data_IF_747595386591
#
_entry.id   IF_747595386591
#
_cell.length_a   1.000
_cell.length_b   1.000
_cell.length_c   1.000
_cell.angle_alpha   90.00
_cell.angle_beta   90.00
_cell.angle_gamma   90.00
#
_symmetry.space_group_name_H-M   'P 1'
#
loop_
_entity.id
_entity.type
_entity.pdbx_description
1 polymer ?
#
# COMPACT_ATOMS: atom_id res chain seq x y z
N UNK A 1 5.33 7.58 -24.34
CA UNK A 1 5.63 6.34 -24.00
C UNK A 1 6.99 7.54 -23.64
N UNK A 2 8.42 7.42 -22.02
CA UNK A 2 9.55 8.41 -22.05
C UNK A 2 10.18 7.66 -22.89
N UNK A 3 10.41 6.86 -23.73
CA UNK A 3 11.38 6.58 -24.54
C UNK A 3 10.81 7.02 -26.15
N UNK A 4 9.95 7.28 -26.56
CA UNK A 4 9.52 7.81 -27.29
C UNK A 4 9.84 9.51 -27.32
N UNK A 5 9.37 9.65 -25.83
CA UNK A 5 9.96 11.31 -26.09
C UNK A 5 11.39 11.81 -26.40
N UNK A 6 12.26 10.77 -26.04
CA UNK A 6 13.77 10.82 -25.87
C UNK A 6 13.96 10.91 -27.20
N UNK A 7 13.40 9.71 -27.86
CA UNK A 7 13.48 9.52 -29.43
C UNK A 7 13.30 10.52 -30.21
N UNK A 8 12.00 11.44 -29.90
CA UNK A 8 11.65 12.83 -30.54
C UNK A 8 12.53 14.09 -30.22
N UNK A 9 13.39 13.58 -29.06
CA UNK A 9 14.09 14.52 -28.74
C UNK A 9 15.77 14.23 -29.40
N UNK A 10 15.74 13.22 -29.74
CA UNK A 10 17.14 13.04 -30.68
C UNK A 10 18.39 12.30 -29.32
N UNK A 11 17.79 12.60 -28.28
CA UNK A 11 18.55 12.28 -27.39
C UNK A 11 18.53 10.68 -26.44
N UNK A 12 18.29 9.71 -27.05
CA UNK A 12 17.80 8.22 -27.00
C UNK A 12 18.75 7.80 -25.71
N UNK A 13 20.12 7.66 -26.23
CA UNK A 13 21.07 7.21 -25.01
C UNK A 13 21.33 7.73 -23.67
N UNK A 14 21.23 9.23 -23.33
CA UNK A 14 20.53 9.86 -22.48
C UNK A 14 19.63 9.48 -21.41
N UNK A 15 18.61 9.00 -22.40
CA UNK A 15 17.22 8.44 -21.49
C UNK A 15 17.44 6.82 -21.47
N UNK A 16 18.32 6.50 -21.96
CA UNK A 16 18.39 4.69 -22.23
C UNK A 16 18.80 4.29 -20.89
N UNK A 17 20.46 5.65 -20.61
CA UNK A 17 21.64 5.09 -19.34
C UNK A 17 20.65 5.62 -18.10
N UNK A 18 19.52 6.34 -18.04
CA UNK A 18 18.98 6.86 -16.72
C UNK A 18 17.67 6.32 -16.69
N UNK A 19 17.62 5.59 -17.21
CA UNK A 19 15.92 4.80 -17.27
C UNK A 19 16.57 3.39 -16.67
N UNK A 20 17.93 2.81 -17.41
CA UNK A 20 18.62 1.72 -16.84
C UNK A 20 19.13 2.04 -15.06
N UNK A 21 19.52 2.90 -14.78
CA UNK A 21 19.89 3.62 -13.42
C UNK A 21 18.36 3.68 -12.86
N UNK A 22 17.79 3.73 -13.01
CA UNK A 22 16.10 3.87 -12.34
C UNK A 22 15.74 2.62 -12.43
N UNK A 23 15.72 1.56 -13.53
CA UNK A 23 14.98 0.40 -13.85
C UNK A 23 15.92 -0.76 -12.29
N UNK A 24 17.87 -0.42 -12.38
CA UNK A 24 18.39 -1.21 -11.29
C UNK A 24 17.85 -0.48 -9.59
N UNK A 25 17.81 0.49 -9.68
CA UNK A 25 17.12 1.42 -8.26
C UNK A 25 15.53 0.17 -8.05
N UNK A 26 15.05 0.70 -8.75
CA UNK A 26 13.34 0.04 -8.93
C UNK A 26 13.72 -1.65 -8.36
N UNK A 27 14.65 -2.35 -8.86
CA UNK A 27 15.16 -3.91 -8.99
C UNK A 27 15.30 -4.24 -7.29
N UNK A 28 16.55 -3.20 -6.71
CA UNK A 28 16.83 -3.47 -5.74
C UNK A 28 15.71 -2.85 -4.44
N UNK A 29 15.27 -2.01 -5.30
CA UNK A 29 13.97 -1.53 -3.94
C UNK A 29 13.04 -2.98 -4.51
N UNK A 30 12.41 -3.16 -5.11
CA UNK A 30 11.78 -5.12 -5.23
C UNK A 30 12.07 -5.86 -4.56
N UNK A 31 13.30 -6.25 -4.52
CA UNK A 31 14.51 -7.37 -3.71
C UNK A 31 13.96 -7.03 -2.26
N UNK A 32 14.67 -5.51 -2.32
CA UNK A 32 14.39 -5.58 -0.17
C UNK A 32 13.33 -5.89 0.14
N UNK A 33 11.62 -5.50 -0.67
CA UNK A 33 10.57 -5.81 -0.52
C UNK A 33 10.20 -6.87 -0.23
N UNK A 34 10.47 -7.68 -1.66
CA UNK A 34 10.16 -9.32 -1.47
C UNK A 34 11.06 -9.98 -0.24
N UNK A 35 12.48 -9.83 -0.19
CA UNK A 35 12.70 -10.27 0.71
C UNK A 35 12.19 -9.95 2.29
N UNK A 36 11.89 -8.71 2.30
CA UNK A 36 11.69 -8.36 3.82
C UNK A 36 9.90 -8.67 3.86
N UNK A 37 8.98 -9.40 3.17
CA UNK A 37 7.56 -10.09 2.80
C UNK A 37 7.93 -11.58 3.47
N UNK A 38 9.32 -12.19 3.19
CA UNK A 38 9.47 -13.67 3.14
C UNK A 38 9.47 -14.12 5.14
N UNK A 39 9.46 -13.13 6.00
CA UNK A 39 9.37 -13.51 7.26
C UNK A 39 7.48 -13.26 7.66
N UNK A 40 7.07 -12.10 7.53
CA UNK A 40 5.52 -12.05 7.53
C UNK A 40 4.66 -13.13 6.82
N UNK A 41 5.25 -13.81 5.64
CA UNK A 41 4.30 -14.68 5.35
C UNK A 41 4.74 -16.10 6.15
N UNK A 42 5.94 -16.76 6.47
CA UNK A 42 5.94 -17.07 7.22
C UNK A 42 5.22 -17.47 8.89
N UNK A 43 5.38 -16.70 9.32
CA UNK A 43 4.50 -16.06 10.77
C UNK A 43 3.10 -15.99 10.13
N UNK A 44 2.51 -15.76 9.49
CA UNK A 44 1.42 -15.93 9.16
C UNK A 44 0.55 -17.19 8.71
N UNK A 45 1.28 -17.70 7.92
CA UNK A 45 1.14 -19.37 7.57
C UNK A 45 1.26 -19.64 9.04
N UNK A 46 1.89 -19.81 9.44
CA UNK A 46 2.32 -20.46 10.96
C UNK A 46 1.35 -20.43 12.17
N UNK A 47 0.79 -18.68 12.13
CA UNK A 47 -0.59 -18.80 13.02
C UNK A 47 -1.62 -19.51 12.33
N UNK A 48 -1.83 -19.17 10.93
CA UNK A 48 -2.87 -20.05 10.54
C UNK A 48 -3.30 -21.34 10.93
N UNK A 49 -1.90 -22.08 10.64
CA UNK A 49 -1.89 -23.29 10.62
C UNK A 49 -2.17 -23.97 12.05
N UNK A 50 -1.31 -22.88 13.33
CA UNK A 50 -1.77 -23.24 14.78
C UNK A 50 -3.21 -23.13 15.15
N UNK A 51 -3.82 -22.25 14.68
CA UNK A 51 -5.34 -21.72 15.05
C UNK A 51 -6.64 -22.34 14.62
N UNK A 52 -5.93 -23.39 13.51
CA UNK A 52 -6.51 -24.35 12.66
C UNK A 52 -6.81 -25.64 13.31
N UNK A 53 -5.24 -25.49 13.75
CA UNK A 53 -5.34 -27.07 14.61
C UNK A 53 -5.82 -27.40 15.94
N UNK A 54 -5.59 -26.07 16.71
CA UNK A 54 -6.49 -26.31 17.65
C UNK A 54 -7.88 -26.19 17.57
N UNK A 55 -8.25 -25.32 16.37
CA UNK A 55 -9.66 -25.67 16.14
C UNK A 55 -10.18 -26.76 15.52
N UNK A 56 -9.66 -27.40 14.92
CA UNK A 56 -10.02 -28.67 14.30
C UNK A 56 -9.64 -30.11 15.49
N UNK A 57 -8.50 -30.09 15.87
CA UNK A 57 -8.62 -31.03 16.85
C UNK A 57 -8.77 -31.20 18.72
N UNK A 58 -8.65 -30.11 19.23
CA UNK A 58 -8.72 -29.63 20.21
C UNK A 58 -9.93 -29.23 21.00
N UNK A 59 -10.65 -28.08 20.15
CA UNK A 59 -12.32 -27.54 20.25
C UNK A 59 -12.85 -28.65 20.43
N UNK A 60 -13.30 -29.83 19.65
CA UNK A 60 -14.48 -30.45 19.53
C UNK A 60 -14.35 -31.34 20.69
N UNK A 61 -13.07 -31.97 21.44
CA UNK A 61 -13.02 -32.79 22.03
C UNK A 61 -13.31 -32.32 23.66
N UNK A 62 -13.06 -31.06 23.62
CA UNK A 62 -13.28 -30.12 24.81
C UNK A 62 -14.72 -30.14 24.94
N UNK A 63 -15.83 -30.21 23.71
CA UNK A 63 -17.54 -29.61 23.58
C UNK A 63 -17.72 -31.10 23.57
N UNK A 64 -17.02 -32.33 23.48
CA UNK A 64 -17.85 -33.74 23.67
C UNK A 64 -17.88 -33.85 25.30
N UNK A 65 -16.93 -33.54 26.16
CA UNK A 65 -16.76 -33.74 27.76
C UNK A 65 -17.83 -32.97 28.15
N UNK A 66 -18.40 -31.67 27.37
CA UNK A 66 -19.28 -31.00 28.55
C UNK A 66 -20.98 -31.62 27.74
N UNK A 67 -21.24 -32.01 26.48
CA UNK A 67 -22.38 -32.42 26.16
C UNK A 67 -22.88 -33.35 26.97
N UNK A 68 -21.82 -34.56 27.48
CA UNK A 68 -21.84 -35.58 28.58
C UNK A 68 -22.66 -35.62 30.01
N UNK A 69 -21.89 -33.99 30.42
CA UNK A 69 -22.27 -34.02 31.52
C UNK A 69 -23.58 -32.97 31.78
N UNK A 70 -24.70 -32.21 30.92
CA UNK A 70 -25.27 -31.75 30.35
C UNK A 70 -25.05 -30.03 30.98
N UNK A 71 -24.10 -29.91 31.16
CA UNK A 71 -23.51 -28.01 31.91
C UNK A 71 -23.61 -27.97 30.19
N UNK A 72 -23.65 -26.04 30.56
CA UNK A 72 -24.14 -24.93 29.74
C UNK A 72 -22.75 -24.80 29.30
N UNK A 73 -22.27 -24.55 28.15
CA UNK A 73 -20.75 -24.17 27.39
C UNK A 73 -20.75 -22.29 27.82
N UNK A 74 -19.47 -22.37 28.27
CA UNK A 74 -19.36 -21.04 28.83
C UNK A 74 -19.49 -20.15 26.81
N UNK A 75 -19.78 -18.51 27.32
CA UNK A 75 -20.20 -17.72 26.20
C UNK A 75 -19.32 -17.76 25.56
N UNK A 76 -18.11 -17.63 25.54
CA UNK A 76 -16.68 -17.57 25.27
C UNK A 76 -16.51 -19.03 23.98
N UNK A 77 -16.95 -19.65 24.07
CA UNK A 77 -16.30 -21.39 23.66
C UNK A 77 -17.70 -21.41 23.04
N UNK A 78 -18.78 -20.82 23.20
CA UNK A 78 -20.17 -20.90 22.36
C UNK A 78 -19.77 -19.77 21.07
N UNK A 79 -19.41 -18.45 21.21
CA UNK A 79 -18.72 -18.12 20.04
C UNK A 79 -17.68 -18.03 19.41
N UNK A 80 -16.97 -19.08 20.05
CA UNK A 80 -15.95 -19.63 19.07
C UNK A 80 -16.60 -20.59 18.27
N UNK A 81 -17.64 -21.83 18.74
CA UNK A 81 -17.77 -22.65 17.65
C UNK A 81 -19.11 -21.96 17.16
N UNK A 82 -19.54 -20.95 17.24
CA UNK A 82 -20.93 -20.50 16.53
C UNK A 82 -19.74 -19.21 15.32
N UNK A 83 -18.40 -18.99 15.96
CA UNK A 83 -17.62 -18.59 14.15
C UNK A 83 -17.28 -19.70 13.49
N UNK A 84 -16.88 -20.87 14.42
CA UNK A 84 -16.64 -22.20 13.24
C UNK A 84 -17.80 -22.55 12.18
N UNK A 85 -18.41 -22.56 13.11
CA UNK A 85 -19.95 -23.19 12.54
C UNK A 85 -20.11 -22.31 11.28
N UNK A 86 -19.95 -20.65 11.12
CA UNK A 86 -20.30 -20.11 9.90
C UNK A 86 -19.39 -19.88 9.02
N UNK A 87 -18.25 -20.01 9.75
CA UNK A 87 -16.87 -20.46 8.66
C UNK A 87 -17.19 -22.20 8.28
N UNK A 88 -17.43 -23.06 8.07
CA UNK A 88 -17.54 -24.28 7.80
C UNK A 88 -19.17 -23.94 6.75
N UNK A 89 -20.24 -24.07 7.55
CA UNK A 89 -21.61 -24.41 7.15
C UNK A 89 -22.04 -22.91 5.94
N UNK A 90 -21.07 -21.62 6.07
CA UNK A 90 -21.91 -20.84 5.75
C UNK A 90 -20.35 -20.04 4.91
N UNK A 91 -18.85 -20.97 4.89
CA UNK A 91 -18.11 -20.06 4.27
C UNK A 91 -18.77 -19.79 2.73
N UNK A 92 -18.97 -20.54 1.85
CA UNK A 92 -19.27 -20.60 0.37
C UNK A 92 -20.18 -19.49 0.33
N UNK A 93 -21.00 -19.10 0.87
CA UNK A 93 -21.90 -17.85 1.27
C UNK A 93 -20.88 -16.58 1.38
N UNK A 94 -20.27 -16.79 2.31
CA UNK A 94 -19.29 -15.32 2.44
C UNK A 94 -17.92 -15.53 1.38
N UNK A 95 -18.20 -16.58 0.75
CA UNK A 95 -16.99 -16.50 -0.28
C UNK A 95 -17.14 -15.71 -1.40
N UNK A 96 -18.82 -15.98 -2.00
CA UNK A 96 -19.67 -15.52 -2.76
C UNK A 96 -19.82 -14.14 -2.63
N UNK A 97 -20.17 -13.59 -1.38
CA UNK A 97 -20.39 -11.98 -1.03
C UNK A 97 -19.09 -11.11 -1.07
N UNK A 98 -17.93 -12.18 -0.69
CA UNK A 98 -17.12 -10.98 -0.83
C UNK A 98 -16.43 -11.34 -2.51
N UNK A 99 -16.51 -12.01 -3.49
CA UNK A 99 -16.33 -12.39 -4.54
C UNK A 99 -17.73 -11.00 -5.35
N UNK A 100 -18.55 -11.24 -4.95
CA UNK A 100 -19.86 -10.08 -5.44
C UNK A 100 -19.65 -8.66 -4.99
N UNK A 101 -18.76 -8.15 -3.73
CA UNK A 101 -18.31 -7.21 -3.47
C UNK A 101 -16.97 -6.88 -4.13
N UNK A 102 -16.28 -7.59 -4.52
CA UNK A 102 -15.13 -6.83 -4.95
C UNK A 102 -15.77 -6.73 -5.81
N UNK A 103 -16.37 -7.54 -7.35
CA UNK A 103 -17.14 -7.20 -8.45
C UNK A 103 -17.69 -5.80 -8.12
N UNK A 104 -18.69 -5.98 -7.44
CA UNK A 104 -19.32 -4.67 -7.10
C UNK A 104 -18.46 -3.09 -7.36
N UNK A 105 -17.44 -3.60 -6.74
CA UNK A 105 -16.77 -2.46 -6.18
C UNK A 105 -15.83 -2.05 -7.15
N UNK A 106 -15.30 -3.08 -8.64
CA UNK A 106 -14.68 -3.02 -9.36
C UNK A 106 -15.27 -2.68 -10.61
N UNK A 107 -16.68 -2.38 -10.57
CA UNK A 107 -17.75 -1.98 -11.81
C UNK A 107 -17.54 -0.53 -11.07
N UNK A 108 -17.66 -0.29 -9.74
CA UNK A 108 -18.26 1.05 -9.47
C UNK A 108 -16.80 2.01 -9.71
N UNK A 109 -15.37 1.34 -10.33
CA UNK A 109 -14.80 1.90 -10.56
C UNK A 109 -14.36 2.07 -12.02
N UNK A 110 -15.50 1.70 -12.46
CA UNK A 110 -15.23 2.18 -14.06
C UNK A 110 -15.88 3.40 -14.13
N UNK A 111 -16.60 3.69 -13.51
CA UNK A 111 -17.47 5.28 -13.33
C UNK A 111 -16.32 6.38 -12.98
N UNK A 112 -15.78 6.63 -14.28
CA UNK A 112 -14.87 7.88 -13.68
C UNK A 112 -14.86 8.58 -12.52
N UNK A 113 -15.76 9.74 -12.22
CA UNK A 113 -15.95 10.04 -11.22
C UNK A 113 -15.98 9.79 -9.88
N UNK A 114 -16.46 8.30 -9.65
CA UNK A 114 -16.27 7.46 -8.72
C UNK A 114 -14.81 7.32 -8.62
N UNK A 115 -14.21 6.53 -9.37
CA UNK A 115 -12.36 6.64 -9.87
C UNK A 115 -11.84 7.52 -8.84
N UNK A 116 -12.00 9.05 -9.70
CA UNK A 116 -11.19 9.91 -9.57
C UNK A 116 -11.85 10.59 -7.56
N UNK A 117 -12.73 10.30 -7.19
CA UNK A 117 -13.72 10.48 -6.17
C UNK A 117 -12.80 9.76 -4.82
N UNK A 118 -12.81 8.26 -5.13
CA UNK A 118 -12.06 7.28 -4.56
C UNK A 118 -10.23 7.67 -4.29
N UNK A 119 -9.75 7.71 -5.71
CA UNK A 119 -8.20 7.78 -5.65
C UNK A 119 -8.21 9.13 -4.97
N UNK A 120 -9.05 10.25 -4.93
CA UNK A 120 -8.89 11.41 -3.93
C UNK A 120 -8.81 10.92 -2.42
N UNK A 121 -9.82 9.92 -2.20
CA UNK A 121 -9.95 9.12 -0.52
C UNK A 121 -8.88 9.12 -0.01
N UNK A 122 -8.46 7.92 -1.38
CA UNK A 122 -6.91 7.36 -0.84
C UNK A 122 -5.78 8.07 -0.22
N UNK A 123 -5.83 9.34 -0.95
CA UNK A 123 -4.45 10.26 -0.53
C UNK A 123 -4.98 11.09 1.27
N UNK A 124 -5.85 10.79 1.34
CA UNK A 124 -6.62 11.09 2.30
C UNK A 124 -6.36 10.42 4.11
N UNK A 125 -5.63 8.93 3.55
CA UNK A 125 -5.88 7.89 4.53
C UNK A 125 -4.32 7.72 5.39
N UNK A 126 -4.69 7.74 6.74
CA UNK A 126 -3.20 7.39 7.19
C UNK A 126 -2.59 5.96 6.89
N UNK A 127 -1.40 6.18 6.74
CA UNK A 127 -0.55 4.90 6.32
C UNK A 127 -0.38 5.21 4.64
N UNK A 128 -1.61 4.46 4.26
CA UNK A 128 -2.20 4.26 2.65
C UNK A 128 -2.22 5.50 2.01
N UNK A 129 -2.74 6.77 2.49
CA UNK A 129 -1.80 7.69 1.69
C UNK A 129 -0.66 8.01 1.72
N UNK A 130 0.12 7.99 3.02
CA UNK A 130 1.58 8.29 2.25
C UNK A 130 2.47 7.22 1.22
N UNK A 131 2.10 5.91 1.50
CA UNK A 131 2.57 5.43 0.68
C UNK A 131 1.74 6.30 -1.06
N UNK A 132 1.15 5.57 -1.40
CA UNK A 132 0.24 6.31 -2.35
C UNK A 132 0.48 7.69 -3.07
N UNK A 133 0.99 8.59 -1.90
CA UNK A 133 1.86 9.81 -2.39
C UNK A 133 3.13 9.45 -2.64
N UNK A 134 4.10 8.65 -2.19
CA UNK A 134 5.64 8.36 -1.88
C UNK A 134 5.46 8.03 -3.66
N UNK A 135 4.76 6.97 -4.00
CA UNK A 135 4.70 6.01 -5.06
C UNK A 135 4.74 6.98 -6.03
N UNK A 136 3.69 8.09 -5.85
CA UNK A 136 3.30 8.92 -7.60
C UNK A 136 4.35 9.75 -7.79
N UNK A 137 4.71 10.85 -5.96
CA UNK A 137 5.47 11.92 -6.48
C UNK A 137 7.02 11.00 -6.63
N UNK A 138 7.77 9.74 -5.98
CA UNK A 138 8.70 9.44 -6.72
C UNK A 138 9.05 8.90 -8.22
N UNK A 139 7.21 8.89 -8.55
CA UNK A 139 7.62 8.56 -9.87
C UNK A 139 7.47 9.77 -10.96
N UNK A 140 6.88 10.82 -10.80
CA UNK A 140 6.76 11.85 -11.27
C UNK A 140 8.14 12.58 -11.23
N UNK A 141 8.68 12.77 -10.06
CA UNK A 141 9.86 13.32 -9.93
C UNK A 141 11.21 12.75 -10.72
N UNK A 142 11.56 11.27 -10.82
CA UNK A 142 12.33 10.85 -11.65
C UNK A 142 11.99 10.73 -13.35
N UNK A 143 10.97 10.67 -13.32
CA UNK A 143 10.42 10.80 -14.72
C UNK A 143 11.02 12.43 -15.15
N UNK A 144 10.52 12.95 -14.70
CA UNK A 144 10.59 14.42 -15.05
C UNK A 144 12.31 14.45 -14.89
N UNK A 145 12.64 14.78 -14.19
CA UNK A 145 14.37 14.63 -14.00
C UNK A 145 15.32 13.70 -15.57
N UNK A 146 14.41 12.63 -15.77
CA UNK A 146 15.32 11.80 -16.83
C UNK A 146 14.60 12.88 -17.91
N UNK A 147 13.95 13.23 -17.94
CA UNK A 147 13.15 13.88 -19.70
C UNK A 147 13.80 15.21 -19.64
N UNK A 148 14.18 16.12 -18.61
CA UNK A 148 14.37 17.25 -18.67
C UNK A 148 16.29 17.34 -18.33
N UNK A 149 17.10 16.35 -17.51
CA UNK A 149 18.52 15.79 -18.07
C UNK A 149 18.56 15.53 -19.49
N UNK A 150 17.56 14.74 -20.24
CA UNK A 150 17.88 15.07 -21.51
C UNK A 150 17.40 15.76 -22.53
N UNK A 151 17.20 16.93 -22.21
CA UNK A 151 16.94 18.31 -23.08
C UNK A 151 15.52 18.21 -23.43
N UNK A 152 14.75 17.57 -22.79
CA UNK A 152 12.92 17.86 -23.16
C UNK A 152 12.78 19.04 -22.56
N UNK A 153 11.90 19.76 -23.28
CA UNK A 153 11.35 20.78 -22.92
C UNK A 153 10.63 20.44 -21.46
N UNK A 154 10.85 21.84 -20.42
CA UNK A 154 9.99 21.28 -19.33
C UNK A 154 8.48 21.20 -19.00
N UNK A 155 7.75 21.64 -20.35
CA UNK A 155 6.57 21.66 -20.65
C UNK A 155 6.32 20.46 -20.93
N UNK A 156 6.62 19.88 -21.87
CA UNK A 156 6.48 18.69 -22.87
C UNK A 156 7.10 17.45 -21.69
N UNK A 157 8.11 17.46 -20.74
CA UNK A 157 8.48 16.60 -19.64
C UNK A 157 7.29 16.91 -18.33
N UNK A 158 6.75 17.48 -18.61
CA UNK A 158 5.48 18.06 -17.22
C UNK A 158 4.62 16.81 -17.56
N UNK A 159 3.99 17.05 -18.62
CA UNK A 159 3.06 16.09 -19.81
C UNK A 159 3.17 15.03 -19.38
N UNK A 160 4.71 14.38 -19.85
CA UNK A 160 5.17 12.98 -19.99
C UNK A 160 4.95 12.20 -18.63
N UNK A 161 5.61 13.21 -17.44
CA UNK A 161 5.75 12.19 -16.27
C UNK A 161 4.24 12.59 -15.56
N UNK A 162 2.98 13.30 -16.12
CA UNK A 162 1.73 12.97 -16.07
C UNK A 162 0.98 12.11 -16.00
N UNK A 163 1.50 11.76 -17.22
CA UNK A 163 0.85 10.50 -18.04
C UNK A 163 1.53 9.10 -17.04
N UNK A 164 2.30 9.15 -16.00
CA UNK A 164 2.78 7.56 -16.04
C UNK A 164 2.49 7.43 -14.35
N UNK A 165 1.41 8.44 -14.06
CA UNK A 165 0.98 8.24 -12.59
C UNK A 165 -0.32 7.64 -12.50
N UNK A 166 -0.07 6.61 -11.44
CA UNK A 166 -1.63 5.73 -11.40
C UNK A 166 -2.04 6.41 -10.33
N UNK A 167 -2.20 7.49 -9.68
CA UNK A 167 -3.43 8.31 -9.13
C UNK A 167 -3.68 9.12 -10.12
N UNK A 168 -5.13 9.31 -10.65
CA UNK A 168 -5.96 9.77 -11.44
C UNK A 168 -6.10 11.12 -11.23
N UNK A 169 -6.36 11.23 -9.72
CA UNK A 169 -6.16 12.94 -8.78
C UNK A 169 -5.43 13.53 -9.23
N UNK A 170 -3.95 13.29 -8.91
CA UNK A 170 -2.77 13.88 -8.77
C UNK A 170 -2.64 13.97 -10.65
N UNK A 171 -2.61 12.98 -11.26
CA UNK A 171 -2.35 13.29 -12.43
C UNK A 171 -3.08 14.54 -13.53
N UNK A 172 -4.42 14.93 -12.90
CA UNK A 172 -5.37 15.86 -13.21
C UNK A 172 -4.71 17.30 -12.27
N UNK A 173 -3.87 17.18 -11.33
CA UNK A 173 -3.51 18.07 -10.97
C UNK A 173 -2.51 18.66 -11.48
N UNK A 174 -1.51 17.62 -12.01
CA UNK A 174 -0.37 17.61 -12.51
C UNK A 174 -0.35 18.37 -14.19
N UNK A 175 -1.58 17.97 -15.03
CA UNK A 175 -1.97 18.86 -16.07
C UNK A 175 -2.43 20.27 -15.61
N UNK A 176 -3.40 20.38 -14.53
CA UNK A 176 -3.34 21.77 -14.40
C UNK A 176 -2.26 23.05 -13.90
N UNK A 177 -1.11 21.87 -13.44
CA UNK A 177 0.32 22.63 -13.09
C UNK A 177 0.88 23.21 -14.13
N UNK A 178 1.01 21.86 -15.47
CA UNK A 178 1.40 21.97 -16.72
C UNK A 178 1.17 23.04 -17.28
N UNK A 179 -0.64 23.24 -17.44
CA UNK A 179 -1.12 24.41 -18.05
C UNK A 179 -0.48 25.71 -17.61
N UNK A 180 -0.51 25.54 -16.04
CA UNK A 180 -0.05 27.09 -15.22
C UNK A 180 1.50 27.47 -15.96
N UNK A 181 2.29 26.19 -15.83
CA UNK A 181 3.67 26.83 -16.35
C UNK A 181 3.86 27.18 -17.35
N UNK A 182 2.97 26.34 -18.79
CA UNK A 182 2.54 26.85 -19.89
C UNK A 182 2.43 28.52 -19.88
N UNK A 183 1.81 28.46 -18.96
CA UNK A 183 0.86 30.23 -19.15
C UNK A 183 2.51 31.30 -18.44
N UNK A 184 3.49 30.44 -18.26
CA UNK A 184 3.82 31.66 -16.91
C UNK A 184 4.25 31.55 -15.80
N UNK A 185 3.85 30.82 -14.92
CA UNK A 185 3.93 30.53 -13.52
C UNK A 185 5.38 29.77 -13.45
N UNK A 186 5.70 29.99 -12.05
CA UNK A 186 7.04 29.04 -12.03
C UNK A 186 6.61 27.49 -11.54
N UNK A 187 7.59 26.64 -11.76
CA UNK A 187 6.78 25.44 -11.37
C UNK A 187 6.96 24.78 -10.22
N UNK A 188 7.73 25.33 -9.30
CA UNK A 188 7.25 25.51 -7.73
C UNK A 188 5.62 26.12 -7.32
N UNK A 189 5.21 27.34 -7.84
CA UNK A 189 3.85 27.54 -7.38
C UNK A 189 3.23 27.02 -7.98
N UNK A 190 3.34 26.48 -9.17
CA UNK A 190 2.09 25.68 -9.74
C UNK A 190 2.15 23.54 -9.19
N UNK A 191 2.95 23.68 -8.57
CA UNK A 191 2.91 22.37 -7.76
C UNK A 191 2.44 22.07 -6.87
N UNK A 192 2.56 23.91 -5.62
CA UNK A 192 2.34 23.84 -4.49
C UNK A 192 0.95 23.74 -4.21
N UNK A 193 -0.01 24.44 -5.49
CA UNK A 193 -1.55 24.44 -5.44
C UNK A 193 -2.10 23.39 -5.26
N UNK A 194 -1.48 22.27 -5.62
CA UNK A 194 -2.06 20.52 -5.15
C UNK A 194 -1.79 20.26 -3.76
N UNK A 195 -0.91 20.53 -3.00
CA UNK A 195 -0.96 20.34 -1.39
C UNK A 195 -0.31 18.65 -0.98
N UNK A 196 -0.27 17.90 -2.17
CA UNK A 196 -0.14 16.56 -2.09
C UNK A 196 1.15 16.25 -2.57
N UNK A 197 2.23 17.33 -2.89
CA UNK A 197 3.61 16.94 -2.79
C UNK A 197 4.28 17.63 -1.57
N UNK A 198 5.62 16.41 -1.26
CA UNK A 198 6.05 16.96 -0.22
C UNK A 198 6.98 18.49 -0.17
N UNK A 199 6.79 19.54 1.11
CA UNK A 199 7.62 20.13 1.31
C UNK A 199 8.89 20.32 0.45
N UNK A 200 9.35 19.40 1.14
CA UNK A 200 11.77 18.95 0.81
C UNK A 200 11.05 18.79 -0.91
N UNK A 201 10.45 18.44 -1.54
CA UNK A 201 9.91 18.24 -2.77
C UNK A 201 10.30 19.62 -3.48
N UNK A 202 9.14 20.82 -3.31
CA UNK A 202 8.54 21.83 -3.63
C UNK A 202 10.28 22.50 -3.29
N UNK A 203 10.84 22.54 -1.95
CA UNK A 203 12.13 23.55 -1.74
C UNK A 203 13.15 23.03 -2.93
N UNK A 204 13.23 21.43 -2.92
CA UNK A 204 14.49 21.62 -3.97
C UNK A 204 14.20 22.43 -5.73
N UNK A 205 12.97 22.05 -5.98
CA UNK A 205 12.28 22.89 -7.52
C UNK A 205 12.68 24.37 -7.39
N UNK A 206 12.16 24.82 -6.34
CA UNK A 206 12.31 26.14 -5.85
C UNK A 206 13.79 26.80 -6.01
N UNK A 207 14.39 25.86 -5.15
CA UNK A 207 15.76 26.16 -5.18
C UNK A 207 16.70 26.25 -6.46
N UNK A 208 16.32 25.32 -7.57
CA UNK A 208 16.67 24.37 -9.05
C UNK A 208 16.17 25.68 -9.89
N UNK A 209 15.05 26.09 -9.73
CA UNK A 209 14.32 27.24 -10.45
C UNK A 209 15.27 28.38 -10.29
N UNK A 210 15.36 28.69 -9.03
CA UNK A 210 16.22 30.40 -8.48
C UNK A 210 17.75 30.29 -9.16
N UNK A 211 18.37 29.18 -8.57
CA UNK A 211 19.79 29.15 -9.17
C UNK A 211 20.08 28.66 -10.74
N UNK A 212 19.36 28.21 -11.64
CA UNK A 212 18.92 28.14 -13.25
C UNK A 212 19.54 26.45 -13.29
N UNK A 213 19.71 25.52 -11.97
CA UNK A 213 20.17 24.91 -11.95
C UNK A 213 18.60 23.21 -11.90
N UNK A 214 18.17 23.92 -12.54
CA UNK A 214 16.55 22.88 -11.96
C UNK A 214 17.03 21.30 -12.62
N UNK A 215 17.50 20.89 -13.65
CA UNK A 215 17.85 19.42 -13.76
C UNK A 215 18.77 18.63 -12.31
N UNK A 216 19.94 19.58 -12.33
CA UNK A 216 20.38 18.77 -10.77
C UNK A 216 19.51 18.84 -9.66
N UNK A 217 18.88 19.64 -9.49
CA UNK A 217 17.56 19.71 -8.42
C UNK A 217 16.71 18.76 -8.32
N UNK A 218 16.25 18.42 -9.85
CA UNK A 218 15.11 17.48 -10.60
C UNK A 218 16.01 15.98 -9.81
N UNK A 219 17.07 15.81 -10.27
CA UNK A 219 17.86 14.39 -10.21
C UNK A 219 18.01 14.64 -8.06
N UNK A 220 18.33 15.92 -7.68
CA UNK A 220 18.40 15.04 -6.25
C UNK A 220 16.95 15.27 -5.92
N UNK A 221 16.17 15.85 -6.35
CA UNK A 221 14.79 15.44 -5.64
C UNK A 221 13.89 14.31 -6.25
N UNK A 222 13.95 13.40 -7.41
CA UNK A 222 13.66 12.15 -7.44
C UNK A 222 14.49 11.28 -6.72
N UNK A 223 15.90 11.05 -6.19
CA UNK A 223 16.76 10.50 -5.40
C UNK A 223 15.87 10.15 -4.14
N UNK A 224 15.92 11.49 -3.32
CA UNK A 224 15.23 11.54 -2.16
C UNK A 224 13.96 11.51 -2.12
N UNK A 225 12.90 11.47 -2.84
CA UNK A 225 11.90 10.93 -2.72
C UNK A 225 11.71 9.52 -3.21
N UNK A 226 12.78 8.75 -3.57
CA UNK A 226 12.67 7.10 -3.39
C UNK A 226 13.00 6.81 -2.25
N UNK A 227 14.35 7.97 -1.79
CA UNK A 227 14.64 7.22 -0.52
C UNK A 227 13.50 7.09 0.84
N UNK A 228 12.82 8.30 0.25
CA UNK A 228 11.29 8.50 1.36
C UNK A 228 10.52 7.65 1.12
N UNK A 229 10.02 7.15 -0.27
CA UNK A 229 9.23 6.02 -0.41
C UNK A 229 9.60 4.47 0.00
N UNK A 230 11.45 4.42 -0.32
CA UNK A 230 11.57 2.60 0.59
C UNK A 230 11.64 3.29 1.82
N UNK A 231 11.93 4.20 2.75
CA UNK A 231 11.51 4.24 4.15
C UNK A 231 10.48 3.89 4.83
N UNK A 232 9.48 4.72 3.81
CA UNK A 232 7.49 4.69 4.28
C UNK A 232 7.36 2.92 3.91
N UNK A 233 7.71 2.07 3.13
CA UNK A 233 7.44 0.72 3.04
C UNK A 233 8.20 0.29 4.19
N UNK A 234 9.45 0.73 4.53
CA UNK A 234 10.09 0.45 5.57
C UNK A 234 9.48 0.38 6.85
N UNK A 235 8.65 1.57 7.23
CA UNK A 235 7.89 1.28 8.04
C UNK A 235 6.37 0.40 8.60
N UNK A 236 6.09 0.92 7.54
CA UNK A 236 4.57 -0.54 6.80
C UNK A 236 5.11 -1.62 7.00
N UNK A 237 6.26 -1.98 6.21
CA UNK A 237 6.72 -3.75 7.25
C UNK A 237 7.35 -4.09 8.37
N UNK A 238 7.62 -3.11 8.67
CA UNK A 238 7.95 -2.93 10.06
C UNK A 238 7.20 -3.26 11.51
N UNK A 239 5.99 -2.55 11.47
CA UNK A 239 4.75 -2.34 11.77
C UNK A 239 3.47 -3.48 11.89
N UNK A 240 3.96 -4.72 10.55
CA UNK A 240 2.85 -5.79 10.50
C UNK A 240 3.81 -6.66 11.60
N UNK A 241 5.04 -6.79 12.02
CA UNK A 241 5.23 -8.00 12.79
C UNK A 241 4.86 -7.46 14.48
N UNK A 242 4.93 -6.41 14.77
CA UNK A 242 4.12 -6.31 16.11
C UNK A 242 2.42 -6.37 16.20
N UNK A 243 2.11 -6.20 15.26
CA UNK A 243 0.87 -6.31 14.95
C UNK A 243 0.40 -7.99 14.97
N UNK A 244 1.11 -8.91 13.59
CA UNK A 244 1.06 -10.34 13.84
C UNK A 244 1.01 -11.20 14.85
N UNK A 245 2.61 -10.72 15.59
CA UNK A 245 2.54 -11.07 16.61
C UNK A 245 1.26 -10.72 17.96
N UNK A 246 0.70 -9.53 17.86
CA UNK A 246 -0.54 -9.29 18.70
C UNK A 246 -1.79 -9.94 18.26
N UNK A 247 -1.81 -10.29 17.20
CA UNK A 247 -3.49 -11.06 16.32
C UNK A 247 -3.11 -12.26 17.12
N UNK A 248 -1.78 -12.61 16.53
CA UNK A 248 -2.09 -14.33 17.00
C UNK A 248 -2.18 -14.69 18.35
N UNK A 249 -0.86 -13.63 19.06
CA UNK A 249 -1.11 -13.64 20.85
C UNK A 249 -2.49 -13.40 21.37
N UNK A 250 -3.10 -12.47 20.69
CA UNK A 250 -5.00 -12.68 21.26
C UNK A 250 -5.96 -13.77 20.80
N UNK A 251 -5.64 -14.28 19.41
CA UNK A 251 -5.67 -15.50 19.41
C UNK A 251 -5.79 -16.57 19.82
N UNK A 252 -4.87 -17.01 19.93
CA UNK A 252 -3.96 -17.67 20.55
C UNK A 252 -4.61 -18.18 22.69
N UNK A 253 -4.49 -17.03 22.80
CA UNK A 253 -5.50 -16.67 24.26
C UNK A 253 -7.08 -17.24 24.43
N UNK A 254 -7.73 -16.24 23.50
CA UNK A 254 -8.76 -16.52 23.38
C UNK A 254 -9.00 -17.96 23.40
N UNK A 255 -8.56 -18.77 22.39
CA UNK A 255 -8.60 -20.37 22.15
C UNK A 255 -8.27 -20.57 23.64
N UNK A 256 -7.26 -20.65 24.30
CA UNK A 256 -6.49 -21.23 25.45
C UNK A 256 -7.65 -21.06 26.41
N UNK A 257 -8.43 -19.63 26.99
CA UNK A 257 -9.24 -19.57 27.67
C UNK A 257 -10.80 -20.22 27.34
N UNK A 258 -10.85 -20.10 26.20
CA UNK A 258 -12.33 -21.29 25.72
C UNK A 258 -12.05 -22.26 26.35
N UNK A 259 -10.80 -23.30 26.48
CA UNK A 259 -10.41 -24.37 26.48
C UNK A 259 -10.52 -24.66 28.46
N UNK A 260 -10.24 -24.02 28.81
CA UNK A 260 -9.74 -23.86 30.45
C UNK A 260 -11.38 -23.14 31.54
N UNK A 261 -11.99 -22.24 30.70
CA UNK A 261 -12.53 -22.28 31.88
C UNK A 261 -14.06 -23.15 31.98
N UNK A 262 -14.40 -24.06 30.89
CA UNK A 262 -14.94 -25.73 30.50
C UNK A 262 -14.37 -26.41 32.01
N UNK A 263 -13.14 -26.75 31.70
CA UNK A 263 -12.49 -27.51 32.95
C UNK A 263 -13.14 -26.86 34.30
N UNK A 264 -12.31 -25.13 34.58
CA UNK A 264 -12.14 -24.89 36.32
C UNK A 264 -13.88 -25.06 36.28
N UNK A 265 -14.84 -24.79 35.71
CA UNK A 265 -16.39 -24.88 35.58
C UNK A 265 -16.70 -26.53 36.20
N UNK A 266 -16.37 -26.90 35.91
CA UNK A 266 -16.69 -29.21 36.18
C UNK A 266 -15.65 -29.23 37.74
N UNK A 267 -14.95 -28.45 37.57
CA UNK A 267 -13.77 -28.80 39.11
C UNK A 267 -14.56 -28.24 40.28
N UNK A 268 -15.73 -26.94 39.81
CA UNK A 268 -16.56 -27.08 40.95
C UNK A 268 -17.58 -27.47 41.18
N UNK A 269 -18.25 -28.28 40.25
CA UNK A 269 -19.63 -28.38 40.32
C UNK A 269 -19.22 -29.70 41.57
N UNK A 270 -18.14 -30.60 42.12
CA UNK A 270 -18.05 -31.83 42.56
C UNK A 270 -17.40 -31.11 43.82
#
# INVERSE_FOLDING_TARGET
STVAAGESAGHLDAVLEKLADYTEASQSSRQKIQMAMIYPCILFFMAIGVVTALMVFVVPDVVKVFNTQGAQLPAITRGLIATSDFITERGMLLLVAIIALVVLFRWALRNPEFKLAWHRRLLGMPLVGRLVRGTNTAQFASTLSILTASGVPLVESLKIAGQVLQNHWLRRLIGDATQQVQEGTSLNQALSNGGYFPPMMLHMIASGEQSGELDQMLDRTATAQQRDLEATIGVMLGVLEPFMLLFMGVCVFVIVLAILLPIVNLNTIV
#
